data_IF_287164357255
#
_entry.id   IF_287164357255
#
_cell.length_a   1.000
_cell.length_b   1.000
_cell.length_c   1.000
_cell.angle_alpha   90.00
_cell.angle_beta   90.00
_cell.angle_gamma   90.00
#
_symmetry.space_group_name_H-M   'P 1'
#
loop_
_entity.id
_entity.type
_entity.pdbx_description
1 polymer ?
#
# COMPACT_ATOMS: atom_id res chain seq x y z
N UNK A 1 8.56 -19.15 -22.51
CA UNK A 1 8.76 -19.50 -21.05
C UNK A 1 8.23 -18.13 -20.29
N UNK A 2 7.18 -18.97 -19.90
CA UNK A 2 6.22 -17.52 -18.55
C UNK A 2 5.85 -18.13 -17.62
N UNK A 3 6.21 -19.22 -17.22
CA UNK A 3 5.94 -20.17 -15.82
C UNK A 3 6.57 -19.48 -14.49
N UNK A 4 7.49 -18.93 -14.53
CA UNK A 4 8.37 -17.92 -13.72
C UNK A 4 7.70 -17.44 -12.76
N UNK A 5 6.79 -16.26 -13.41
CA UNK A 5 5.59 -15.17 -12.81
C UNK A 5 4.47 -15.93 -11.79
N UNK A 6 3.99 -16.94 -12.55
CA UNK A 6 3.00 -17.56 -11.69
C UNK A 6 2.82 -18.25 -9.94
N UNK A 7 4.47 -18.68 -9.70
CA UNK A 7 4.62 -19.95 -8.99
C UNK A 7 4.82 -18.42 -7.65
N UNK A 8 5.65 -17.13 -7.80
CA UNK A 8 5.63 -15.72 -6.82
C UNK A 8 4.52 -15.34 -6.08
N UNK A 9 3.10 -15.94 -6.79
CA UNK A 9 1.72 -15.55 -6.30
C UNK A 9 0.85 -16.37 -5.49
N UNK A 10 1.98 -17.32 -5.36
CA UNK A 10 1.17 -18.79 -4.90
C UNK A 10 0.90 -18.13 -3.00
N UNK A 11 0.72 -17.44 -2.41
CA UNK A 11 0.31 -16.77 -1.33
C UNK A 11 0.49 -15.31 -1.31
N UNK A 12 -0.46 -14.35 -1.04
CA UNK A 12 -0.35 -12.79 -0.59
C UNK A 12 -0.58 -13.75 1.15
N UNK A 13 -0.15 -12.35 1.52
CA UNK A 13 0.21 -12.50 2.93
C UNK A 13 -1.30 -13.01 3.68
N UNK A 14 -1.48 -13.95 4.20
CA UNK A 14 -2.70 -14.38 4.78
C UNK A 14 -3.35 -13.49 5.48
N UNK A 15 -4.91 -13.31 5.81
CA UNK A 15 -5.23 -11.93 6.69
C UNK A 15 -4.75 -12.43 8.04
N UNK A 16 -4.77 -13.24 8.47
CA UNK A 16 -3.99 -13.47 9.52
C UNK A 16 -2.89 -12.65 9.82
N UNK A 17 -1.90 -12.63 8.73
CA UNK A 17 -0.41 -11.74 9.27
C UNK A 17 -1.00 -10.12 8.62
N UNK A 18 -1.99 -10.07 8.53
CA UNK A 18 -2.70 -8.54 8.15
C UNK A 18 -2.95 -7.95 9.92
N UNK A 19 -2.30 -6.53 10.13
CA UNK A 19 -2.67 -5.64 11.46
C UNK A 19 -3.24 -4.12 10.89
N UNK A 20 -4.27 -4.04 11.75
CA UNK A 20 -4.44 -1.97 11.32
C UNK A 20 -3.01 -1.37 11.82
N UNK A 21 -3.19 -0.42 11.36
CA UNK A 21 -1.94 0.33 11.04
C UNK A 21 -0.54 0.22 9.99
N UNK A 22 -0.77 -1.39 9.88
CA UNK A 22 0.19 -1.71 8.59
C UNK A 22 0.22 -0.81 7.91
N UNK A 23 1.56 -0.17 7.13
CA UNK A 23 1.74 0.73 6.21
C UNK A 23 1.81 -0.58 4.95
N UNK A 24 1.25 -0.18 3.38
CA UNK A 24 1.10 -0.22 2.32
C UNK A 24 1.07 0.62 0.74
N UNK A 25 1.06 0.70 0.28
CA UNK A 25 1.06 1.32 -1.86
C UNK A 25 -0.09 1.00 -1.83
N UNK A 26 -1.21 1.93 -2.43
CA UNK A 26 -2.48 1.84 -2.62
C UNK A 26 -2.69 2.34 -4.01
N UNK A 27 -2.86 2.16 -4.56
CA UNK A 27 -3.94 2.49 -6.11
C UNK A 27 -4.77 3.75 -5.87
N UNK A 28 -4.74 5.23 -6.07
CA UNK A 28 -5.87 6.01 -5.98
C UNK A 28 -6.99 5.68 -7.32
N UNK A 29 -8.08 5.26 -6.60
CA UNK A 29 -9.35 4.58 -7.66
C UNK A 29 -9.84 5.99 -8.95
N UNK A 30 -9.53 7.37 -8.01
CA UNK A 30 -9.92 8.26 -8.65
C UNK A 30 -8.82 8.49 -10.05
N UNK A 31 -7.65 8.25 -9.41
CA UNK A 31 -6.72 8.80 -10.58
C UNK A 31 -5.62 7.08 -10.39
N UNK A 32 -6.43 6.32 -11.30
CA UNK A 32 -5.61 5.24 -11.28
C UNK A 32 -3.71 4.98 -11.55
N UNK A 33 -3.24 6.03 -12.23
CA UNK A 33 -1.65 6.58 -12.40
C UNK A 33 -1.09 6.50 -11.09
N UNK A 34 -2.06 7.10 -10.16
CA UNK A 34 -0.93 7.01 -8.88
C UNK A 34 -1.16 6.11 -8.30
N UNK A 35 0.41 6.12 -7.49
CA UNK A 35 0.19 4.86 -6.19
C UNK A 35 0.73 5.65 -5.05
N UNK A 36 0.33 5.77 -4.17
CA UNK A 36 0.35 6.27 -2.69
C UNK A 36 0.60 5.95 -1.64
N UNK A 37 1.16 6.27 -0.64
CA UNK A 37 1.84 5.78 0.50
C UNK A 37 -0.07 5.45 1.29
N UNK A 38 -0.39 4.39 1.90
CA UNK A 38 -1.16 4.31 2.68
C UNK A 38 -1.20 3.23 4.02
N UNK A 39 -2.32 3.09 4.48
CA UNK A 39 -1.96 2.93 6.20
C UNK A 39 -3.60 1.24 5.70
N UNK A 40 -3.86 0.67 6.53
CA UNK A 40 -4.79 -0.07 7.17
C UNK A 40 -5.35 0.47 7.92
N UNK A 41 -6.58 0.59 7.38
CA UNK A 41 -7.39 1.65 8.84
C UNK A 41 -8.25 0.89 9.35
N UNK A 42 -8.55 -0.14 8.79
CA UNK A 42 -9.74 -1.53 9.09
C UNK A 42 -9.56 -2.72 8.61
N UNK A 43 -10.03 -3.94 9.28
CA UNK A 43 -9.89 -5.52 8.67
C UNK A 43 -11.70 -6.11 9.07
N UNK A 44 -11.68 -6.28 8.21
CA UNK A 44 -13.29 -7.06 7.99
C UNK A 44 -13.03 -8.46 7.21
N UNK A 45 -13.06 -9.86 7.66
CA UNK A 45 -12.91 -10.28 7.61
C UNK A 45 -11.69 -10.62 6.56
N UNK A 46 -11.96 -10.91 4.99
CA UNK A 46 -10.92 -11.09 4.19
C UNK A 46 -10.84 -9.55 3.45
N UNK A 47 -11.20 -8.52 3.58
CA UNK A 47 -11.21 -7.24 3.67
C UNK A 47 -10.13 -6.32 4.22
N UNK A 48 -9.51 -4.97 3.82
CA UNK A 48 -9.00 -3.92 3.96
C UNK A 48 -9.91 -2.84 3.91
N UNK A 49 -10.30 -2.11 5.01
CA UNK A 49 -9.96 -0.56 4.41
C UNK A 49 -8.69 -0.05 4.26
N UNK A 50 -8.66 0.82 3.36
CA UNK A 50 -7.41 1.83 3.04
C UNK A 50 -7.62 3.04 3.35
N UNK A 51 -6.60 3.52 4.00
CA UNK A 51 -6.88 4.85 4.12
C UNK A 51 -5.34 5.31 3.41
N UNK A 52 -5.54 6.42 2.52
CA UNK A 52 -4.33 7.35 2.01
C UNK A 52 -3.83 8.15 3.08
N UNK A 53 -2.66 7.90 3.84
CA UNK A 53 -2.12 8.90 4.55
C UNK A 53 -1.86 10.77 4.39
N UNK A 54 -2.30 11.39 5.07
CA UNK A 54 -2.71 12.81 4.76
C UNK A 54 -3.82 12.69 4.03
N UNK A 55 -4.27 12.28 3.50
CA UNK A 55 -5.72 12.48 2.81
C UNK A 55 -6.99 12.68 3.83
N UNK A 56 -8.27 12.54 3.32
CA UNK A 56 -9.19 12.61 3.93
C UNK A 56 -10.12 11.36 3.87
N UNK A 57 -10.51 11.01 4.81
CA UNK A 57 -11.03 9.51 4.68
C UNK A 57 -12.19 9.45 3.26
N UNK A 58 -12.80 10.32 2.71
CA UNK A 58 -13.31 10.16 1.23
C UNK A 58 -12.71 9.54 0.51
N UNK A 59 -11.75 9.42 0.37
CA UNK A 59 -10.73 8.69 -0.46
C UNK A 59 -10.59 7.10 -0.45
N UNK A 60 -11.08 6.69 1.00
CA UNK A 60 -11.32 5.48 2.12
C UNK A 60 -11.75 4.80 0.95
N UNK A 61 -10.74 3.39 0.49
CA UNK A 61 -12.15 1.75 -0.04
C UNK A 61 -11.46 0.88 0.75
N UNK A 62 -12.86 -0.11 0.86
CA UNK A 62 -12.56 -1.15 0.89
C UNK A 62 -12.02 -2.23 -0.07
N UNK A 63 -11.36 -3.28 0.00
CA UNK A 63 -10.78 -4.17 -1.00
C UNK A 63 -10.40 -5.49 -0.11
N UNK A 64 -10.49 -6.78 -1.42
CA UNK A 64 -10.02 -7.90 -0.49
C UNK A 64 -8.69 -7.67 -0.58
N UNK A 65 -8.26 -8.70 0.64
CA UNK A 65 -6.60 -8.49 0.89
C UNK A 65 -5.62 -8.80 -0.46
N UNK A 66 -6.08 -9.58 -1.83
CA UNK A 66 -5.07 -9.91 -2.93
C UNK A 66 -5.49 -9.01 -3.42
N UNK A 67 -6.13 -7.93 -3.74
CA UNK A 67 -6.48 -6.52 -4.31
C UNK A 67 -5.18 -6.49 -5.14
N UNK A 68 -5.14 -6.10 -6.70
CA UNK A 68 -4.31 -5.48 -7.02
C UNK A 68 -3.93 -4.04 -7.20
N UNK A 69 -4.98 -3.83 -6.44
CA UNK A 69 -4.91 -2.01 -6.00
C UNK A 69 -4.28 -1.83 -4.72
N UNK A 70 -4.02 -3.24 -3.55
CA UNK A 70 -2.57 -2.88 -2.93
C UNK A 70 -1.37 -3.55 -2.50
N UNK A 71 -0.84 -3.29 -2.87
CA UNK A 71 0.60 -3.69 -2.62
C UNK A 71 1.81 -3.29 -1.35
N UNK A 72 2.56 -4.74 -1.42
CA UNK A 72 3.36 -4.28 0.25
C UNK A 72 4.45 -2.97 -0.10
N UNK A 73 5.03 -2.75 0.92
CA UNK A 73 6.01 -1.69 0.96
C UNK A 73 6.97 -2.31 0.24
N UNK A 74 7.60 -1.10 -0.53
CA UNK A 74 8.72 -1.55 -1.72
C UNK A 74 8.51 -1.96 -2.90
N UNK A 75 6.74 -2.30 -3.69
CA UNK A 75 6.71 -2.83 -4.61
C UNK A 75 6.71 -1.69 -5.54
N UNK A 76 6.57 -0.63 -5.88
CA UNK A 76 6.83 0.98 -6.62
C UNK A 76 8.51 0.83 -6.92
N UNK A 77 8.80 0.51 -6.13
CA UNK A 77 10.62 0.69 -6.55
C UNK A 77 10.78 -0.65 -7.20
N UNK A 78 10.31 -1.57 -6.92
CA UNK A 78 10.83 -2.98 -7.58
C UNK A 78 10.04 -2.96 -8.85
N UNK A 79 9.05 -2.67 -9.40
CA UNK A 79 8.46 -2.14 -10.88
C UNK A 79 8.72 -0.82 -11.68
N UNK A 80 9.67 -0.47 -11.09
CA UNK A 80 9.70 0.95 -11.57
C UNK A 80 8.79 2.34 -11.58
N UNK A 81 7.95 2.56 -10.68
CA UNK A 81 6.47 3.16 -10.63
C UNK A 81 7.36 4.09 -9.31
N UNK A 82 6.41 5.32 -9.23
CA UNK A 82 6.72 6.18 -8.94
C UNK A 82 5.72 6.23 -7.20
N UNK A 83 5.77 6.03 -6.56
CA UNK A 83 5.03 6.43 -5.20
C UNK A 83 5.15 7.76 -4.91
N UNK A 84 3.90 8.11 -4.43
CA UNK A 84 3.14 9.07 -4.22
C UNK A 84 3.59 9.25 -2.49
N UNK A 85 4.53 10.06 -2.09
CA UNK A 85 4.83 10.43 -0.50
C UNK A 85 3.04 11.07 0.14
N UNK A 86 2.85 11.02 1.32
CA UNK A 86 2.12 11.87 2.10
C UNK A 86 2.82 13.04 2.15
N UNK A 87 1.16 13.75 1.88
CA UNK A 87 1.01 15.40 1.64
C UNK A 87 1.95 15.83 3.31
N UNK A 88 3.05 16.55 2.94
CA UNK A 88 3.85 17.85 3.97
C UNK A 88 4.98 17.10 4.29
N UNK A 89 5.53 15.64 3.84
CA UNK A 89 6.44 15.05 3.70
C UNK A 89 7.86 15.63 3.26
N UNK A 90 8.90 16.13 4.13
CA UNK A 90 10.04 17.23 3.95
C UNK A 90 10.49 16.78 1.75
N UNK A 91 11.14 15.73 1.91
CA UNK A 91 11.49 15.69 0.43
C UNK A 91 10.79 14.45 -0.21
N UNK A 92 9.95 14.83 -1.09
CA UNK A 92 8.60 13.61 -1.20
C UNK A 92 9.30 12.80 -2.37
N UNK A 93 10.51 13.68 -3.45
CA UNK A 93 11.14 12.71 -4.74
C UNK A 93 12.17 11.80 -3.64
N UNK A 94 12.49 12.23 -2.56
CA UNK A 94 13.45 11.00 -2.00
C UNK A 94 12.33 10.74 -0.95
N UNK A 95 11.76 10.14 -0.81
CA UNK A 95 10.78 9.67 0.12
C UNK A 95 11.59 8.09 0.54
N UNK A 96 11.68 7.59 1.74
CA UNK A 96 12.12 6.40 2.56
C UNK A 96 11.43 6.05 3.25
N UNK A 97 11.05 4.57 2.60
CA UNK A 97 10.33 3.86 3.58
C UNK A 97 10.69 3.67 5.42
N UNK A 98 11.89 3.30 5.18
CA UNK A 98 12.72 3.20 6.56
C UNK A 98 12.45 4.01 7.20
N UNK A 99 12.32 5.37 7.03
CA UNK A 99 12.54 6.85 7.54
C UNK A 99 10.54 7.00 8.38
N UNK A 100 10.14 6.64 7.27
CA UNK A 100 9.04 7.38 7.62
C UNK A 100 8.27 5.94 8.23
N UNK A 101 8.63 4.58 8.36
CA UNK A 101 8.16 3.68 9.03
C UNK A 101 8.48 3.88 10.80
N UNK A 102 9.84 4.13 10.92
CA UNK A 102 10.23 4.70 12.23
C UNK A 102 9.86 5.89 12.40
N UNK A 103 9.41 6.63 11.76
CA UNK A 103 8.59 7.94 12.17
C UNK A 103 7.36 7.78 12.52
N UNK A 104 6.69 6.82 12.14
CA UNK A 104 4.71 6.42 12.44
C UNK A 104 4.99 5.26 13.42
N UNK A 105 5.96 4.75 14.19
CA UNK A 105 6.28 3.64 14.71
C UNK A 105 5.14 2.66 14.37
N UNK A 106 4.91 1.78 13.61
CA UNK A 106 5.00 0.88 12.52
C UNK A 106 5.73 0.17 12.30
#
# INVERSE_FOLDING_TARGET
MHLVQWYLRVSGPAPKDLEVGMKLEAVDRSNPSLVCVATIADIAEDRLLVHFDSWDDSHDYWCDVNSPYVQPVGWCRENGRTLVAPQGYPDPEKFSWTEYLEATQT
#
